data_IF_627678613849
#
_entry.id   IF_627678613849
#
_cell.length_a   1.000
_cell.length_b   1.000
_cell.length_c   1.000
_cell.angle_alpha   90.00
_cell.angle_beta   90.00
_cell.angle_gamma   90.00
#
_symmetry.space_group_name_H-M   'P 1'
#
loop_
_entity.id
_entity.type
_entity.pdbx_description
1 polymer ?
#
# COMPACT_ATOMS: atom_id res chain seq x y z
N UNK A 1 -74.80 23.00 -21.10
CA UNK A 1 -74.17 23.42 -20.11
C UNK A 1 -72.32 22.57 -19.79
N UNK A 2 -71.31 23.55 -20.24
CA UNK A 2 -70.58 22.88 -19.49
C UNK A 2 -69.08 24.15 -19.60
N UNK A 3 -68.78 24.70 -18.59
CA UNK A 3 -68.19 25.96 -18.98
C UNK A 3 -66.81 25.29 -18.79
N UNK A 4 -65.82 26.31 -19.85
CA UNK A 4 -64.62 26.22 -19.62
C UNK A 4 -64.17 27.31 -19.01
N UNK A 5 -63.48 26.81 -17.89
CA UNK A 5 -62.89 27.66 -16.62
C UNK A 5 -61.59 27.58 -17.46
N UNK A 6 -61.31 28.85 -17.96
CA UNK A 6 -59.93 29.29 -18.53
C UNK A 6 -58.99 29.79 -17.32
N UNK A 7 -58.12 29.00 -16.52
CA UNK A 7 -57.35 29.53 -15.23
C UNK A 7 -56.62 30.24 -16.18
N UNK A 8 -56.74 31.86 -15.91
CA UNK A 8 -56.05 33.01 -16.08
C UNK A 8 -55.35 32.86 -14.54
N UNK A 9 -53.85 32.49 -14.90
CA UNK A 9 -52.86 32.80 -14.19
C UNK A 9 -51.99 34.04 -14.97
N UNK A 10 -52.51 35.25 -14.24
CA UNK A 10 -52.13 36.54 -14.66
C UNK A 10 -50.47 36.31 -14.27
N UNK A 11 -49.84 36.86 -15.41
CA UNK A 11 -48.28 36.64 -15.50
C UNK A 11 -48.08 38.20 -14.76
N UNK A 12 -47.47 38.31 -13.63
CA UNK A 12 -46.82 39.34 -12.85
C UNK A 12 -45.98 39.38 -13.50
N UNK A 13 -45.45 40.59 -14.22
CA UNK A 13 -43.72 41.32 -14.32
C UNK A 13 -43.01 41.89 -13.58
N UNK A 14 -42.03 40.70 -13.21
CA UNK A 14 -41.54 41.33 -11.66
C UNK A 14 -40.59 42.70 -11.99
N UNK A 15 -40.29 43.23 -11.27
CA UNK A 15 -39.28 44.19 -10.88
C UNK A 15 -38.37 44.01 -11.38
N UNK A 16 -37.70 44.54 -11.58
CA UNK A 16 -36.31 44.69 -11.60
C UNK A 16 -34.97 43.93 -10.28
N UNK A 17 -35.82 44.69 -9.24
CA UNK A 17 -35.30 44.60 -8.38
C UNK A 17 -35.66 42.95 -7.59
N UNK A 18 -36.89 42.77 -7.86
CA UNK A 18 -37.54 41.34 -7.19
C UNK A 18 -36.95 40.29 -8.55
N UNK A 19 -36.45 40.64 -9.95
CA UNK A 19 -35.89 39.77 -10.61
C UNK A 19 -33.96 39.48 -10.03
N UNK A 20 -33.35 40.27 -9.89
CA UNK A 20 -32.05 40.55 -9.34
C UNK A 20 -32.48 39.94 -7.78
N UNK A 21 -32.98 39.75 -7.19
CA UNK A 21 -33.15 39.29 -5.66
C UNK A 21 -33.22 37.32 -6.33
N UNK A 22 -33.79 37.32 -7.29
CA UNK A 22 -34.18 36.10 -7.38
C UNK A 22 -33.01 34.92 -7.86
N UNK A 23 -32.17 35.84 -8.71
CA UNK A 23 -30.87 35.75 -9.44
C UNK A 23 -29.69 35.22 -7.82
N UNK A 24 -29.72 36.46 -7.62
CA UNK A 24 -28.67 36.12 -6.08
C UNK A 24 -28.97 34.97 -5.33
N UNK A 25 -30.36 34.99 -4.85
CA UNK A 25 -30.82 33.83 -4.07
C UNK A 25 -30.73 32.37 -4.80
N UNK A 26 -30.77 32.43 -5.66
CA UNK A 26 -30.27 31.16 -6.68
C UNK A 26 -28.72 30.90 -6.88
N UNK A 27 -27.97 31.82 -6.89
CA UNK A 27 -26.56 31.63 -6.97
C UNK A 27 -26.28 31.11 -5.29
N UNK A 28 -26.66 32.27 -4.65
CA UNK A 28 -26.43 31.50 -3.46
C UNK A 28 -27.25 29.73 -2.99
N UNK A 29 -28.21 29.38 -3.11
CA UNK A 29 -28.51 28.12 -3.33
C UNK A 29 -27.86 26.89 -4.14
N UNK A 30 -27.12 27.30 -5.37
CA UNK A 30 -26.82 26.42 -5.98
C UNK A 30 -25.01 26.56 -5.38
N UNK A 31 -24.51 27.32 -4.84
CA UNK A 31 -23.33 27.95 -4.28
C UNK A 31 -23.12 26.93 -3.07
N UNK A 32 -23.94 27.06 -1.92
CA UNK A 32 -24.26 25.89 -0.87
C UNK A 32 -23.96 24.46 -0.99
N UNK A 33 -24.90 24.66 -1.96
CA UNK A 33 -25.32 22.94 -2.35
C UNK A 33 -23.75 22.35 -2.99
N UNK A 34 -22.99 22.84 -3.82
CA UNK A 34 -21.92 22.90 -4.50
C UNK A 34 -20.90 22.98 -3.40
N UNK A 35 -20.42 23.54 -2.72
CA UNK A 35 -19.88 23.70 -1.46
C UNK A 35 -19.82 22.19 -0.69
N UNK A 36 -21.13 21.80 -0.41
CA UNK A 36 -21.31 20.80 0.42
C UNK A 36 -20.59 19.36 -0.32
N UNK A 37 -20.79 19.20 -1.61
CA UNK A 37 -21.00 18.47 -2.16
C UNK A 37 -19.20 17.91 -2.46
N UNK A 38 -18.48 19.58 -2.65
CA UNK A 38 -17.09 19.69 -3.06
C UNK A 38 -16.65 19.06 -1.74
N UNK A 39 -16.83 19.64 -0.45
CA UNK A 39 -15.81 19.08 0.96
C UNK A 39 -16.32 17.85 1.05
N UNK A 40 -16.99 16.98 0.36
CA UNK A 40 -17.22 15.28 0.89
C UNK A 40 -16.38 14.92 0.02
N UNK A 41 -16.30 15.35 -1.56
CA UNK A 41 -15.31 14.72 -1.93
C UNK A 41 -13.92 15.16 -2.03
N UNK A 42 -13.50 16.27 -1.43
CA UNK A 42 -12.56 16.79 -1.28
C UNK A 42 -11.69 15.64 0.18
N UNK A 43 -12.30 15.73 0.75
CA UNK A 43 -11.96 14.42 1.87
C UNK A 43 -11.91 13.37 1.89
N UNK A 44 -12.87 13.18 0.71
CA UNK A 44 -12.72 11.57 0.28
C UNK A 44 -11.42 11.38 -0.28
N UNK A 45 -11.14 12.00 -1.65
CA UNK A 45 -9.77 12.23 -2.53
C UNK A 45 -8.56 12.27 -1.72
N UNK A 46 -8.43 13.13 -0.56
CA UNK A 46 -7.71 13.46 0.35
C UNK A 46 -7.34 11.96 1.21
N UNK A 47 -8.05 11.14 1.56
CA UNK A 47 -7.67 9.89 2.51
C UNK A 47 -7.58 9.01 1.39
N UNK A 48 -8.21 8.82 0.39
CA UNK A 48 -8.10 8.16 -0.71
C UNK A 48 -6.44 8.35 -1.07
N UNK A 49 -5.85 9.16 -1.80
CA UNK A 49 -4.39 9.63 -1.83
C UNK A 49 -3.41 9.16 -0.68
N UNK A 50 -4.15 9.52 0.09
CA UNK A 50 -2.97 9.40 1.45
C UNK A 50 -3.12 8.14 1.71
N UNK A 51 -3.99 7.41 1.30
CA UNK A 51 -3.87 5.92 1.69
C UNK A 51 -2.99 5.08 0.17
N UNK A 52 -3.34 5.47 -0.86
CA UNK A 52 -2.69 5.28 -2.35
C UNK A 52 -0.98 5.23 -2.03
N UNK A 53 -0.96 6.42 -1.80
CA UNK A 53 0.75 6.45 -0.84
C UNK A 53 1.52 5.72 -0.02
N UNK A 54 0.64 5.69 0.82
CA UNK A 54 0.85 4.91 1.63
C UNK A 54 1.00 3.33 1.56
N UNK A 55 0.13 2.77 0.44
CA UNK A 55 0.33 1.40 0.34
C UNK A 55 1.37 1.21 -0.80
N UNK A 56 1.45 2.18 -1.26
CA UNK A 56 2.64 2.17 -2.89
C UNK A 56 4.41 2.02 -1.89
N UNK A 57 3.93 2.69 -0.83
CA UNK A 57 5.36 3.22 0.63
C UNK A 57 5.53 1.74 0.66
N UNK A 58 4.05 1.23 1.38
CA UNK A 58 4.42 -0.22 1.52
C UNK A 58 4.66 -1.48 0.85
N UNK A 59 4.06 -1.23 -0.50
CA UNK A 59 4.85 -2.13 -1.51
C UNK A 59 6.53 -2.24 -1.36
N UNK A 60 6.64 -1.19 -1.59
CA UNK A 60 8.50 -1.13 -1.75
C UNK A 60 9.32 -1.34 -0.31
N UNK A 61 8.69 -1.32 0.77
CA UNK A 61 9.03 -1.88 1.65
C UNK A 61 9.24 -3.14 1.87
N UNK A 62 7.90 -4.25 1.36
CA UNK A 62 7.47 -5.66 1.51
C UNK A 62 9.01 -6.02 0.58
N UNK A 63 8.83 -5.42 -0.74
CA UNK A 63 9.97 -5.82 -1.73
C UNK A 63 11.51 -5.94 -1.24
N UNK A 64 11.74 -4.73 -0.73
CA UNK A 64 12.96 -4.42 0.30
C UNK A 64 13.15 -5.45 1.16
N UNK A 65 12.28 -5.69 2.03
CA UNK A 65 12.15 -6.36 2.70
C UNK A 65 12.40 -8.13 2.30
N UNK A 66 11.25 -8.73 1.21
CA UNK A 66 12.06 -9.67 0.04
C UNK A 66 13.99 -10.20 -0.16
N UNK A 67 14.40 -8.92 -0.62
CA UNK A 67 15.77 -8.66 -1.11
C UNK A 67 16.52 -9.12 0.25
N UNK A 68 16.35 -8.51 1.32
CA UNK A 68 17.07 -8.18 2.32
C UNK A 68 16.94 -9.92 2.98
N UNK A 69 15.98 -10.92 3.13
CA UNK A 69 15.84 -12.06 3.54
C UNK A 69 16.40 -12.80 2.41
N UNK A 70 16.25 -12.48 1.36
CA UNK A 70 16.71 -13.43 0.20
C UNK A 70 18.37 -13.11 0.70
N UNK A 71 19.30 -11.95 0.69
CA UNK A 71 20.31 -12.15 1.09
C UNK A 71 21.09 -12.26 2.24
N UNK A 72 20.22 -11.97 3.04
CA UNK A 72 20.58 -12.81 4.41
C UNK A 72 20.63 -14.15 4.52
N UNK A 73 19.61 -15.25 3.39
CA UNK A 73 19.92 -16.44 3.80
C UNK A 73 20.93 -16.58 3.03
N UNK A 74 21.15 -16.17 1.73
CA UNK A 74 22.41 -16.89 1.31
C UNK A 74 23.45 -16.60 1.92
N UNK A 75 24.42 -15.10 2.95
CA UNK A 75 25.03 -14.85 3.73
C UNK A 75 24.90 -16.50 4.58
N UNK A 76 24.37 -16.15 5.32
CA UNK A 76 23.79 -17.02 6.80
C UNK A 76 24.28 -18.59 5.88
N UNK A 77 23.62 -19.11 5.03
CA UNK A 77 24.42 -20.81 4.50
C UNK A 77 25.91 -20.23 3.84
N UNK A 78 26.78 -19.03 3.73
CA UNK A 78 27.66 -18.94 3.44
C UNK A 78 28.40 -19.11 4.26
N UNK A 79 28.85 -18.35 5.72
CA UNK A 79 29.10 -18.72 6.84
C UNK A 79 28.83 -20.03 7.49
N UNK A 80 27.86 -21.28 7.04
CA UNK A 80 27.82 -22.02 7.65
C UNK A 80 28.34 -23.58 7.09
N UNK A 81 28.46 -22.58 5.50
CA UNK A 81 29.76 -23.41 4.69
C UNK A 81 31.03 -23.05 4.99
N UNK A 82 31.53 -21.86 5.19
CA UNK A 82 33.04 -21.83 6.18
C UNK A 82 32.91 -22.71 7.18
N UNK A 83 32.05 -22.39 8.15
CA UNK A 83 32.33 -23.21 9.32
C UNK A 83 32.44 -24.73 9.09
N UNK A 84 31.47 -25.39 8.19
CA UNK A 84 31.80 -26.92 7.90
C UNK A 84 33.25 -26.72 7.19
N UNK A 85 33.76 -26.13 6.37
CA UNK A 85 34.96 -26.34 6.09
C UNK A 85 36.00 -26.26 6.55
N UNK A 86 36.01 -25.49 7.92
CA UNK A 86 36.70 -25.63 9.14
C UNK A 86 36.62 -26.97 10.03
N UNK A 87 35.61 -27.21 9.51
CA UNK A 87 35.23 -28.43 10.77
C UNK A 87 35.67 -29.65 10.15
N UNK A 88 35.97 -29.59 8.82
CA UNK A 88 36.34 -30.69 7.58
C UNK A 88 37.96 -30.74 7.91
N UNK A 89 38.61 -29.34 7.71
CA UNK A 89 40.03 -29.63 8.07
C UNK A 89 40.05 -29.89 9.51
N UNK A 90 40.13 -29.41 10.28
CA UNK A 90 40.49 -29.30 12.41
C UNK A 90 39.93 -31.43 12.50
N UNK A 91 39.24 -31.99 11.49
CA UNK A 91 38.36 -33.21 12.38
C UNK A 91 39.49 -34.58 11.58
N UNK A 92 41.07 -34.14 12.13
CA UNK A 92 41.30 -35.57 11.25
C UNK A 92 40.72 -37.02 11.82
N UNK A 93 40.11 -37.17 13.14
CA UNK A 93 39.36 -38.07 13.25
C UNK A 93 38.34 -38.69 12.64
N UNK A 94 38.14 -37.80 12.14
CA UNK A 94 36.11 -38.13 11.69
C UNK A 94 36.31 -39.06 10.31
N UNK A 95 35.60 -39.87 10.09
CA UNK A 95 35.51 -40.82 8.91
C UNK A 95 35.50 -40.06 7.71
N UNK A 96 36.33 -40.25 6.29
CA UNK A 96 36.00 -39.42 5.04
C UNK A 96 34.77 -39.34 4.60
N UNK A 97 33.96 -40.71 5.06
CA UNK A 97 32.46 -41.27 4.43
C UNK A 97 31.80 -40.36 4.94
N UNK A 98 32.20 -39.74 6.51
CA UNK A 98 31.29 -39.01 6.99
C UNK A 98 31.43 -37.99 6.60
N UNK A 99 32.59 -36.93 6.62
CA UNK A 99 32.64 -35.70 6.19
C UNK A 99 31.99 -35.27 4.91
N UNK A 100 32.39 -36.60 3.60
CA UNK A 100 31.30 -36.30 2.40
C UNK A 100 29.91 -36.21 2.60
N UNK A 101 29.80 -37.13 3.40
CA UNK A 101 27.96 -37.42 3.61
C UNK A 101 27.48 -36.05 4.31
N UNK A 102 28.17 -35.03 5.03
CA UNK A 102 27.87 -33.91 5.79
C UNK A 102 27.86 -32.88 4.62
N UNK A 103 28.90 -32.69 3.46
CA UNK A 103 28.98 -31.68 2.17
C UNK A 103 27.86 -32.36 1.60
N UNK A 104 27.42 -33.13 1.31
CA UNK A 104 26.18 -33.13 0.40
C UNK A 104 24.82 -32.92 1.18
N UNK A 105 24.82 -33.56 2.78
CA UNK A 105 24.11 -32.87 3.30
C UNK A 105 23.76 -31.27 3.47
N UNK A 106 24.66 -30.81 3.26
CA UNK A 106 24.55 -29.25 3.54
C UNK A 106 24.23 -28.59 1.86
N UNK A 107 24.69 -29.05 0.90
CA UNK A 107 24.61 -29.33 -0.56
C UNK A 107 23.26 -29.06 -1.25
N UNK A 108 22.38 -30.08 -0.13
CA UNK A 108 20.99 -30.79 -0.30
C UNK A 108 20.26 -28.92 0.29
N UNK A 109 20.21 -29.13 1.89
CA UNK A 109 19.90 -28.07 2.45
C UNK A 109 20.00 -26.22 1.38
N UNK A 110 21.98 -26.02 0.96
CA UNK A 110 21.70 -25.01 0.13
C UNK A 110 20.67 -25.06 -1.45
N UNK A 111 20.30 -25.96 -1.68
CA UNK A 111 19.24 -26.34 -3.26
C UNK A 111 18.39 -25.84 -2.87
N UNK A 112 17.41 -26.66 -1.67
CA UNK A 112 16.21 -26.31 -1.53
C UNK A 112 15.28 -24.76 -1.90
N UNK A 113 14.15 -24.93 -2.38
CA UNK A 113 13.47 -23.92 -3.01
C UNK A 113 11.99 -23.96 -2.29
N UNK A 114 11.72 -24.44 -1.05
CA UNK A 114 10.60 -24.54 -0.43
C UNK A 114 11.14 -25.11 1.14
N UNK A 115 9.90 -24.54 1.81
CA UNK A 115 9.74 -24.67 3.26
C UNK A 115 10.35 -25.85 3.46
N UNK A 116 9.48 -26.68 3.23
CA UNK A 116 9.13 -27.80 3.70
C UNK A 116 10.25 -29.06 3.44
N UNK A 117 10.69 -29.03 2.52
CA UNK A 117 12.31 -29.51 2.44
C UNK A 117 13.34 -28.72 2.46
N UNK A 118 13.25 -27.60 2.81
CA UNK A 118 14.62 -27.19 3.75
C UNK A 118 14.26 -27.18 5.00
N UNK A 119 13.33 -27.28 5.84
CA UNK A 119 13.27 -27.95 7.22
C UNK A 119 14.00 -29.54 7.35
N UNK A 120 13.03 -30.46 6.20
CA UNK A 120 13.86 -32.08 5.76
C UNK A 120 15.09 -31.80 5.62
N UNK A 121 15.82 -31.27 5.35
CA UNK A 121 17.59 -30.99 4.99
C UNK A 121 18.30 -30.73 6.07
N UNK A 122 17.58 -29.77 6.57
CA UNK A 122 18.38 -28.54 8.32
C UNK A 122 18.29 -30.29 9.29
N UNK A 123 16.88 -30.64 9.17
CA UNK A 123 16.48 -32.01 10.08
C UNK A 123 17.68 -33.10 10.01
N UNK A 124 17.89 -33.42 8.74
CA UNK A 124 18.75 -34.38 8.38
C UNK A 124 20.40 -33.87 8.75
N UNK A 125 20.58 -32.74 8.18
CA UNK A 125 22.04 -32.07 8.45
C UNK A 125 22.26 -32.54 10.25
N UNK A 126 21.34 -31.88 10.77
CA UNK A 126 21.22 -31.69 12.34
C UNK A 126 21.79 -33.00 12.70
N UNK A 127 20.67 -33.99 12.19
CA UNK A 127 21.15 -35.49 12.79
C UNK A 127 22.59 -36.02 12.95
N UNK A 128 23.10 -36.02 11.29
CA UNK A 128 24.26 -35.89 11.25
C UNK A 128 25.41 -35.52 12.04
N UNK A 129 25.37 -34.00 11.75
CA UNK A 129 25.85 -33.41 12.78
C UNK A 129 26.29 -33.56 14.34
N UNK A 130 25.22 -33.74 14.87
CA UNK A 130 24.36 -34.72 16.73
C UNK A 130 24.98 -36.15 16.62
N UNK A 131 25.18 -37.05 15.51
CA UNK A 131 25.92 -38.66 15.84
C UNK A 131 27.61 -38.30 16.31
N UNK A 132 28.20 -37.00 14.95
CA UNK A 132 29.65 -36.79 15.65
C UNK A 132 29.77 -36.52 17.05
N UNK A 133 30.16 -37.72 17.42
CA UNK A 133 30.56 -37.11 18.86
C UNK A 133 32.01 -37.11 18.87
N UNK A 134 31.94 -35.69 19.28
CA UNK A 134 33.19 -35.03 19.37
C UNK A 134 33.85 -34.83 21.31
N UNK A 135 35.09 -35.63 21.39
CA UNK A 135 35.47 -35.23 22.42
C UNK A 135 35.83 -33.62 22.71
N UNK A 136 36.00 -33.50 21.54
CA UNK A 136 36.83 -31.74 21.35
C UNK A 136 35.94 -30.74 21.66
N UNK A 137 36.41 -29.62 22.42
CA UNK A 137 35.33 -28.93 22.72
C UNK A 137 35.77 -27.53 21.56
N UNK A 138 36.52 -27.66 20.44
CA UNK A 138 36.57 -26.84 19.48
C UNK A 138 36.03 -27.40 18.45
N UNK A 139 35.44 -28.18 17.95
CA UNK A 139 35.06 -29.00 16.77
C UNK A 139 33.23 -29.03 17.51
N UNK A 140 32.95 -29.13 18.88
CA UNK A 140 31.71 -29.45 19.09
C UNK A 140 31.26 -27.75 18.92
N UNK A 141 32.02 -26.51 19.32
CA UNK A 141 31.78 -25.19 18.96
C UNK A 141 31.71 -25.04 17.07
N UNK A 142 32.12 -25.37 16.18
CA UNK A 142 31.80 -25.66 15.24
C UNK A 142 30.67 -25.98 14.93
N UNK A 143 30.57 -27.90 15.06
CA UNK A 143 29.16 -27.82 15.18
C UNK A 143 27.95 -27.38 15.60
N UNK A 144 27.76 -26.31 17.07
CA UNK A 144 27.14 -25.31 17.22
C UNK A 144 26.35 -24.13 16.26
N UNK A 145 28.32 -23.70 15.72
CA UNK A 145 27.81 -22.59 14.82
C UNK A 145 27.64 -22.77 13.55
N UNK A 146 27.87 -23.83 12.59
CA UNK A 146 26.88 -24.97 11.90
C UNK A 146 25.33 -24.81 12.06
N UNK A 147 24.98 -25.36 12.99
CA UNK A 147 23.55 -25.87 13.52
C UNK A 147 23.01 -24.51 13.61
N UNK A 148 23.21 -23.13 14.48
CA UNK A 148 23.07 -22.18 14.35
C UNK A 148 22.59 -21.33 13.27
N UNK A 149 23.50 -21.48 12.36
CA UNK A 149 23.75 -20.39 11.03
C UNK A 149 22.54 -21.00 10.31
N UNK A 150 22.34 -22.73 9.96
CA UNK A 150 21.37 -22.66 9.24
C UNK A 150 19.62 -22.94 9.44
N UNK A 151 20.25 -22.88 11.52
CA UNK A 151 18.45 -22.45 11.47
C UNK A 151 18.18 -21.17 11.43
N UNK A 152 19.19 -20.24 11.87
CA UNK A 152 18.83 -18.54 11.23
C UNK A 152 18.71 -18.81 9.51
N UNK A 153 18.81 -19.04 8.74
CA UNK A 153 19.26 -19.08 7.68
C UNK A 153 17.53 -19.66 7.10
N UNK A 154 17.04 -20.41 8.27
CA UNK A 154 15.65 -21.16 8.13
C UNK A 154 14.72 -20.29 8.55
N UNK A 155 14.77 -19.59 9.50
CA UNK A 155 14.29 -18.37 10.11
C UNK A 155 13.48 -17.49 9.12
N UNK A 156 14.82 -16.74 8.38
CA UNK A 156 14.73 -15.93 7.05
C UNK A 156 14.34 -16.80 5.98
N UNK A 157 14.08 -17.88 5.79
CA UNK A 157 13.42 -18.56 4.87
C UNK A 157 12.06 -18.17 5.22
N UNK A 158 11.42 -18.81 6.22
CA UNK A 158 10.00 -18.86 6.84
C UNK A 158 9.46 -17.75 6.74
N UNK A 159 10.17 -16.17 7.17
CA UNK A 159 9.78 -14.77 7.17
C UNK A 159 9.82 -14.40 5.83
N UNK A 160 10.44 -14.76 4.52
CA UNK A 160 10.34 -14.38 3.06
C UNK A 160 8.78 -14.67 2.95
N UNK A 161 8.92 -16.43 2.74
CA UNK A 161 7.40 -17.27 2.71
C UNK A 161 6.32 -16.79 3.03
N UNK A 162 6.34 -16.17 4.25
CA UNK A 162 5.36 -15.68 5.19
C UNK A 162 4.85 -13.96 4.21
N UNK A 163 5.74 -13.60 3.32
CA UNK A 163 5.76 -11.97 3.15
C UNK A 163 5.70 -12.43 1.69
N UNK A 164 5.82 -13.36 0.92
CA UNK A 164 6.42 -13.44 -0.50
C UNK A 164 5.07 -13.43 -1.28
N UNK A 165 4.79 -12.62 -2.29
CA UNK A 165 3.54 -12.18 -3.04
C UNK A 165 2.75 -11.26 -2.47
N UNK A 166 3.18 -11.00 -1.40
CA UNK A 166 2.18 -9.85 -0.94
C UNK A 166 2.08 -8.48 -1.57
N UNK A 167 3.26 -8.30 -2.17
CA UNK A 167 3.33 -7.07 -3.00
C UNK A 167 2.45 -7.14 -4.30
N UNK A 168 2.02 -8.06 -4.91
CA UNK A 168 0.98 -8.57 -5.89
C UNK A 168 -0.33 -8.00 -5.68
N UNK A 169 -0.55 -8.66 -3.88
CA UNK A 169 -2.23 -8.21 -3.29
C UNK A 169 -2.05 -6.69 -3.33
N UNK A 170 -0.63 -6.44 -2.56
CA UNK A 170 -0.73 -4.44 -2.60
C UNK A 170 -1.04 -3.65 -3.81
N UNK A 171 -0.30 -3.77 -4.86
CA UNK A 171 -0.52 -3.81 -6.14
C UNK A 171 -1.57 -3.67 -7.27
N UNK A 172 -2.50 -4.58 -6.43
CA UNK A 172 -4.04 -4.68 -7.32
C UNK A 172 -5.12 -3.95 -6.39
N UNK A 173 -4.70 -3.56 -4.96
CA UNK A 173 -4.94 -2.61 -4.08
C UNK A 173 -4.77 -1.31 -4.41
N UNK A 174 -3.62 -1.37 -4.74
CA UNK A 174 -2.91 0.21 -5.70
C UNK A 174 -3.97 0.69 -6.63
N UNK A 175 -4.55 -0.52 -7.60
CA UNK A 175 -4.83 -0.09 -9.25
C UNK A 175 -6.29 0.01 -8.32
N UNK A 176 -6.99 -0.64 -7.42
CA UNK A 176 -7.87 -0.06 -6.87
C UNK A 176 -8.63 1.13 -6.85
N UNK A 177 -7.83 1.27 -5.55
CA UNK A 177 -7.40 2.94 -5.44
C UNK A 177 -7.31 4.12 -6.00
N UNK A 178 -6.43 3.74 -7.43
CA UNK A 178 -6.07 4.48 -8.22
C UNK A 178 -7.60 4.92 -9.41
N UNK A 179 -8.25 3.89 -9.55
CA UNK A 179 -9.47 3.97 -10.36
C UNK A 179 -10.35 4.35 -9.49
N UNK A 180 -10.57 4.34 -7.80
CA UNK A 180 -11.61 5.32 -7.65
C UNK A 180 -11.48 6.67 -7.27
N UNK A 181 -9.92 7.18 -7.24
CA UNK A 181 -9.65 8.22 -7.30
C UNK A 181 -9.74 9.07 -8.66
N UNK A 182 -9.36 8.01 -9.98
CA UNK A 182 -9.47 8.37 -11.53
C UNK A 182 -11.25 8.93 -11.77
N UNK A 183 -12.26 7.99 -11.27
CA UNK A 183 -13.59 8.25 -11.29
C UNK A 183 -13.88 9.50 -10.80
N UNK A 184 -13.65 9.78 -9.58
CA UNK A 184 -14.19 10.88 -8.64
C UNK A 184 -13.52 12.24 -8.83
N UNK A 185 -12.23 12.26 -9.35
CA UNK A 185 -11.52 13.39 -10.11
C UNK A 185 -12.22 14.00 -10.85
N UNK A 186 -12.91 13.89 -11.77
CA UNK A 186 -13.29 14.58 -12.71
C UNK A 186 -14.64 15.32 -12.18
N UNK A 187 -15.50 14.89 -11.27
CA UNK A 187 -16.39 15.84 -10.47
C UNK A 187 -15.88 16.40 -9.52
N UNK A 188 -15.00 16.34 -8.97
CA UNK A 188 -14.39 17.47 -7.89
C UNK A 188 -13.51 18.67 -8.34
N UNK A 189 -13.17 18.01 -9.70
CA UNK A 189 -12.30 19.40 -10.85
C UNK A 189 -13.42 20.20 -11.32
N UNK A 190 -14.52 19.55 -11.73
CA UNK A 190 -15.60 20.00 -12.08
C UNK A 190 -16.79 21.04 -10.76
N UNK A 191 -17.10 20.32 -9.70
CA UNK A 191 -17.12 21.41 -9.00
C UNK A 191 -16.37 22.30 -8.52
N UNK A 192 -14.94 22.66 -8.41
CA UNK A 192 -14.05 23.56 -8.04
C UNK A 192 -14.26 24.69 -9.09
N UNK A 193 -14.24 24.38 -10.60
CA UNK A 193 -14.91 25.41 -11.43
C UNK A 193 -15.87 26.15 -11.54
N UNK A 194 -17.45 24.84 -11.03
CA UNK A 194 -18.51 25.35 -11.35
C UNK A 194 -18.37 26.57 -9.62
N UNK A 195 -18.18 25.73 -8.00
CA UNK A 195 -18.36 27.15 -6.95
C UNK A 195 -17.61 28.10 -7.58
N UNK A 196 -16.78 29.00 -8.45
CA UNK A 196 -15.56 29.75 -8.53
C UNK A 196 -16.36 30.20 -9.27
N UNK A 197 -16.99 29.86 -10.64
CA UNK A 197 -18.07 30.65 -11.45
C UNK A 197 -19.44 30.95 -10.78
N UNK A 198 -19.84 30.19 -9.88
CA UNK A 198 -20.94 30.95 -9.15
C UNK A 198 -20.50 32.12 -8.35
N UNK A 199 -19.45 31.95 -7.68
CA UNK A 199 -18.35 33.02 -6.65
C UNK A 199 -18.50 34.52 -7.58
N UNK A 200 -18.16 34.26 -8.25
CA UNK A 200 -18.03 35.12 -9.74
C UNK A 200 -19.06 36.09 -9.99
N UNK A 201 -20.54 35.22 -10.47
CA UNK A 201 -21.42 35.52 -10.90
C UNK A 201 -22.51 36.25 -9.71
N UNK A 202 -21.84 35.76 -8.08
CA UNK A 202 -22.97 36.24 -7.53
C UNK A 202 -22.28 37.42 -7.27
N UNK A 203 -21.20 38.37 -7.08
CA UNK A 203 -20.66 39.26 -6.97
C UNK A 203 -20.52 40.06 -7.92
N UNK A 204 -21.51 39.54 -8.90
CA UNK A 204 -21.74 40.17 -10.43
C UNK A 204 -23.01 40.84 -9.89
N UNK A 205 -23.74 40.11 -9.76
CA UNK A 205 -24.73 40.41 -9.06
C UNK A 205 -25.20 41.04 -8.11
N UNK A 206 -24.55 41.19 -7.12
CA UNK A 206 -24.38 42.21 -5.78
C UNK A 206 -24.27 43.07 -6.00
N UNK A 207 -23.33 43.22 -7.33
CA UNK A 207 -22.43 44.66 -7.42
C UNK A 207 -24.14 45.52 -8.08
N UNK A 208 -24.75 44.74 -9.23
CA UNK A 208 -25.64 45.47 -10.01
C UNK A 208 -26.66 45.62 -8.85
N UNK A 209 -27.53 44.78 -8.12
CA UNK A 209 -28.39 45.16 -7.29
C UNK A 209 -28.05 46.03 -6.64
N UNK A 210 -27.14 46.38 -5.66
CA UNK A 210 -26.94 47.45 -4.91
C UNK A 210 -26.35 49.10 -5.89
N UNK A 211 -26.13 48.82 -7.14
CA UNK A 211 -26.11 49.84 -7.66
C UNK A 211 -27.52 50.87 -8.15
N UNK A 212 -28.55 49.38 -8.68
CA UNK A 212 -30.02 50.01 -8.85
C UNK A 212 -30.88 50.23 -7.40
N UNK A 213 -30.34 49.95 -6.25
CA UNK A 213 -30.65 50.17 -4.98
C UNK A 213 -30.38 51.72 -4.94
N UNK A 214 -29.08 52.11 -5.18
CA UNK A 214 -28.23 53.90 -4.98
C UNK A 214 -29.15 54.69 -6.48
N UNK A 215 -29.72 53.99 -7.08
CA UNK A 215 -30.36 55.35 -8.15
C UNK A 215 -31.92 55.33 -8.21
N UNK A 216 -32.37 54.56 -7.07
CA UNK A 216 -33.81 54.88 -6.66
C UNK A 216 -33.57 55.85 -5.77
N UNK A 217 -32.72 56.17 -5.37
CA UNK A 217 -32.76 57.22 -4.21
C UNK A 217 -32.42 58.85 -4.38
N UNK A 218 -32.70 59.05 -5.52
CA UNK A 218 -32.19 60.27 -6.21
C UNK A 218 -33.01 61.22 -6.34
#
# INVERSE_FOLDING_TARGET
MNNASTDNSEIEILTTNKLLEGVIKKHEKLLENYKQEFEELDNRLKSLKDNYYSQKKEKDRIIERCDVLKEKRQQLYHQAEQALWDFIHKSDQVDRKVQDDLMASFKKVRKTKNIADEKEAIDNLNSYLNEINSKDKSLSKIISLIQAKVNEARIASEEFFSIDGTDIKILEDIHKTDKIINEIGPRHEWLEKRIKSHEEALNYWSNQYNAEKTDVVV
#
